data_IF_328164003699
#
_entry.id   IF_328164003699
#
_cell.length_a   1.000
_cell.length_b   1.000
_cell.length_c   1.000
_cell.angle_alpha   90.00
_cell.angle_beta   90.00
_cell.angle_gamma   90.00
#
_symmetry.space_group_name_H-M   'P 1'
#
loop_
_entity.id
_entity.type
_entity.pdbx_description
1 polymer ?
#
# COMPACT_ATOMS: atom_id res chain seq x y z
N UNK A 1 17.01 15.69 4.82
CA UNK A 1 16.71 15.39 6.49
C UNK A 1 15.31 15.45 6.48
N UNK A 2 14.25 16.61 5.94
CA UNK A 2 12.85 17.11 5.99
C UNK A 2 12.22 16.50 5.27
N UNK A 3 13.03 16.17 3.80
CA UNK A 3 12.15 15.81 2.81
C UNK A 3 11.47 13.91 2.68
N UNK A 4 12.47 13.09 3.08
CA UNK A 4 12.22 11.92 3.43
C UNK A 4 11.01 11.76 4.74
N UNK A 5 10.84 12.70 5.32
CA UNK A 5 9.97 12.33 6.51
C UNK A 5 8.96 12.87 6.20
N UNK A 6 8.56 13.92 5.20
CA UNK A 6 7.33 14.12 4.41
C UNK A 6 7.12 13.32 3.69
N UNK A 7 8.08 12.51 2.84
CA UNK A 7 7.44 11.48 1.96
C UNK A 7 7.02 10.10 2.27
N UNK A 8 7.61 9.91 3.53
CA UNK A 8 7.29 8.85 4.42
C UNK A 8 5.04 9.35 4.83
N UNK A 9 5.23 10.70 5.83
CA UNK A 9 4.14 10.42 6.35
C UNK A 9 2.81 10.71 4.97
N UNK A 10 3.64 10.89 3.84
CA UNK A 10 2.58 10.78 2.23
C UNK A 10 2.26 9.36 2.15
N UNK A 11 3.20 8.42 2.20
CA UNK A 11 3.23 7.33 2.11
C UNK A 11 2.24 6.60 2.92
N UNK A 12 2.14 6.81 4.36
CA UNK A 12 1.34 6.57 5.29
C UNK A 12 -0.06 7.12 5.14
N UNK A 13 -0.25 8.12 4.38
CA UNK A 13 -1.60 8.56 4.42
C UNK A 13 -1.73 7.78 2.89
N UNK A 14 -1.23 8.01 2.22
CA UNK A 14 -1.88 6.92 0.74
C UNK A 14 -2.49 5.01 1.38
N UNK A 15 -1.76 4.52 2.47
CA UNK A 15 -2.05 3.34 2.41
C UNK A 15 -3.05 3.36 3.44
N UNK A 16 -3.45 4.46 4.12
CA UNK A 16 -4.63 4.52 5.46
C UNK A 16 -6.01 4.78 3.98
N UNK A 17 -5.69 5.81 3.14
CA UNK A 17 -6.62 6.55 2.36
C UNK A 17 -7.65 4.95 1.82
N UNK A 18 -6.41 3.79 0.98
CA UNK A 18 -7.04 2.80 0.62
C UNK A 18 -7.54 1.75 1.31
N UNK A 19 -6.85 1.36 2.35
CA UNK A 19 -7.81 0.47 3.35
C UNK A 19 -8.83 0.80 3.58
N UNK A 20 -9.31 2.55 3.67
CA UNK A 20 -10.45 2.94 4.53
C UNK A 20 -11.24 2.57 3.37
N UNK A 21 -10.86 2.44 1.57
CA UNK A 21 -11.35 2.30 0.80
C UNK A 21 -12.07 0.74 0.28
N UNK A 22 -10.81 -0.02 0.60
CA UNK A 22 -11.48 -1.36 0.78
C UNK A 22 -12.27 -2.00 1.53
N UNK A 23 -12.42 -0.78 2.90
CA UNK A 23 -13.45 -0.95 4.10
C UNK A 23 -15.06 -0.44 3.53
N UNK A 24 -15.08 0.14 2.77
CA UNK A 24 -16.01 0.85 2.80
C UNK A 24 -16.87 -0.03 1.00
N UNK A 25 -15.64 -0.24 0.58
CA UNK A 25 -16.13 -1.43 -0.85
C UNK A 25 -16.79 -2.48 -0.33
N UNK A 26 -16.12 -3.02 1.13
CA UNK A 26 -16.56 -4.31 1.96
C UNK A 26 -17.85 -4.30 2.12
N UNK A 27 -18.36 -3.06 2.27
CA UNK A 27 -19.80 -2.98 3.08
C UNK A 27 -20.89 -3.22 2.70
N UNK A 28 -20.58 -3.25 0.92
CA UNK A 28 -21.00 -3.14 -0.82
C UNK A 28 -21.68 -4.74 -0.77
N UNK A 29 -23.04 -4.91 -1.09
CA UNK A 29 -23.67 -6.04 -1.57
C UNK A 29 -22.54 -6.65 -2.65
N UNK A 30 -22.27 -8.39 -2.61
CA UNK A 30 -21.91 -8.66 -2.87
C UNK A 30 -22.04 -8.86 -4.93
N UNK A 31 -21.13 -8.22 -5.41
CA UNK A 31 -20.95 -8.34 -7.51
C UNK A 31 -19.68 -8.60 -7.87
N UNK A 32 -19.64 -8.93 -8.96
CA UNK A 32 -18.61 -8.79 -9.79
C UNK A 32 -18.03 -7.30 -9.83
N UNK A 33 -19.04 -6.20 -10.10
CA UNK A 33 -18.10 -5.00 -9.72
C UNK A 33 -17.51 -4.59 -8.71
N UNK A 34 -18.11 -5.06 -7.13
CA UNK A 34 -18.01 -5.32 -5.62
C UNK A 34 -16.12 -5.87 -6.21
N UNK A 35 -16.24 -6.75 -6.68
CA UNK A 35 -14.71 -7.52 -6.76
C UNK A 35 -13.60 -6.75 -7.61
N UNK A 36 -13.87 -6.40 -8.76
CA UNK A 36 -13.36 -5.02 -9.68
C UNK A 36 -12.84 -4.23 -8.99
N UNK A 37 -13.69 -3.22 -8.05
CA UNK A 37 -13.21 -2.50 -7.00
C UNK A 37 -12.35 -2.43 -5.97
N UNK A 38 -12.32 -3.27 -5.51
CA UNK A 38 -11.36 -3.92 -4.64
C UNK A 38 -10.17 -4.80 -5.17
N UNK A 39 -9.88 -5.38 -6.37
CA UNK A 39 -8.99 -5.55 -6.81
C UNK A 39 -8.41 -4.04 -7.74
N UNK A 40 -8.75 -3.37 -7.69
CA UNK A 40 -8.04 -2.02 -8.45
C UNK A 40 -7.42 -1.10 -6.72
N UNK A 41 -8.41 -1.80 -5.87
CA UNK A 41 -7.46 -0.64 -4.59
C UNK A 41 -6.27 -1.32 -4.62
N UNK A 42 -6.13 -2.49 -4.69
CA UNK A 42 -5.40 -3.46 -4.06
C UNK A 42 -4.30 -2.70 -4.91
N UNK A 43 -4.34 -3.05 -5.94
CA UNK A 43 -3.33 -2.89 -7.14
C UNK A 43 -2.56 -1.52 -7.01
N UNK A 44 -3.45 -0.45 -6.64
CA UNK A 44 -2.75 0.98 -6.42
C UNK A 44 -2.09 0.98 -5.14
N UNK A 45 -2.18 -0.01 -4.00
CA UNK A 45 -1.94 -0.06 -2.84
C UNK A 45 -0.26 -0.84 -3.08
N UNK A 46 -0.60 -2.22 -4.19
CA UNK A 46 0.92 -2.99 -4.65
C UNK A 46 1.86 -1.81 -5.37
N UNK A 47 1.28 -0.59 -6.11
CA UNK A 47 2.48 0.47 -6.81
C UNK A 47 2.67 1.63 -5.39
N UNK A 48 1.99 1.52 -4.17
CA UNK A 48 2.60 2.44 -3.59
C UNK A 48 3.58 1.40 -2.44
N UNK A 49 3.49 0.21 -2.81
CA UNK A 49 4.82 -0.73 -1.88
C UNK A 49 6.16 -0.41 -2.66
N UNK A 50 6.06 -0.34 -4.11
CA UNK A 50 7.10 -0.27 -4.73
C UNK A 50 8.06 0.93 -4.36
N UNK A 51 6.95 1.87 -4.01
CA UNK A 51 7.43 3.32 -3.67
C UNK A 51 8.29 3.36 -2.36
N UNK A 52 7.21 2.28 -1.51
CA UNK A 52 8.59 2.16 0.04
C UNK A 52 9.55 1.78 -0.06
N UNK A 53 9.69 0.74 -1.57
CA UNK A 53 10.96 0.18 -1.39
C UNK A 53 12.17 1.04 -1.70
N UNK A 54 12.16 2.14 -2.63
CA UNK A 54 12.96 2.97 -2.75
C UNK A 54 13.06 4.16 -1.53
N UNK A 55 12.71 3.98 -0.48
CA UNK A 55 12.94 4.39 1.00
C UNK A 55 13.72 3.32 1.61
N UNK A 56 13.58 2.50 1.13
CA UNK A 56 14.52 1.16 1.90
C UNK A 56 13.23 0.43 2.77
N UNK A 57 12.06 0.68 3.10
CA UNK A 57 11.38 0.03 3.58
C UNK A 57 10.84 -1.64 3.19
N UNK A 58 11.41 -2.18 3.11
CA UNK A 58 11.64 -3.67 2.25
C UNK A 58 13.11 -4.23 2.48
N UNK A 59 14.09 -3.71 3.27
CA UNK A 59 15.06 -4.12 3.41
C UNK A 59 14.76 -4.16 5.12
N UNK A 60 15.16 -5.46 5.86
CA UNK A 60 15.59 -5.42 6.97
C UNK A 60 16.23 -4.07 7.74
N UNK A 61 16.88 -3.66 9.25
CA UNK A 61 16.49 -2.83 9.52
C UNK A 61 18.65 -2.68 9.78
N UNK A 62 19.12 -3.47 9.24
CA UNK A 62 20.37 -3.75 8.77
C UNK A 62 20.41 -3.72 6.83
N UNK A 63 19.63 -3.23 6.39
CA UNK A 63 19.62 -3.09 4.99
C UNK A 63 20.17 -3.89 3.95
N UNK A 64 19.37 -5.32 4.32
CA UNK A 64 19.42 -6.51 3.58
C UNK A 64 18.04 -7.10 3.26
N UNK A 65 17.54 -6.86 1.64
CA UNK A 65 16.67 -7.59 0.99
C UNK A 65 15.68 -8.64 1.57
N UNK A 66 14.40 -8.24 2.08
CA UNK A 66 13.74 -9.09 2.62
C UNK A 66 13.16 -9.99 1.51
N UNK A 67 14.01 -11.65 1.72
CA UNK A 67 13.31 -12.26 0.67
C UNK A 67 11.93 -12.34 1.10
N UNK A 68 11.52 -12.09 -0.76
CA UNK A 68 9.82 -12.76 -1.21
C UNK A 68 9.66 -14.22 -0.43
N UNK A 69 9.05 -14.25 -0.13
CA UNK A 69 8.18 -15.62 0.80
C UNK A 69 7.55 -16.43 -0.38
N UNK A 70 7.87 -17.64 -0.85
CA UNK A 70 7.44 -18.40 -1.97
C UNK A 70 6.30 -19.36 -1.11
#
# INVERSE_FOLDING_TARGET
>A
MNDEKKYLGELVSHVERHLSEIDRIMKLPESDKRGGLIAQTCNNLNMTKDIAKRFGLGLDFNGKKLKEGK
#
